data_IF_837239081287
#
_entry.id   IF_837239081287
#
_cell.length_a   1.000
_cell.length_b   1.000
_cell.length_c   1.000
_cell.angle_alpha   90.00
_cell.angle_beta   90.00
_cell.angle_gamma   90.00
#
_symmetry.space_group_name_H-M   'P 1'
#
loop_
_entity.id
_entity.type
_entity.pdbx_description
1 polymer ?
#
# COMPACT_ATOMS: atom_id res chain seq x y z
N UNK A 1 -24.96 -22.68 76.09
CA UNK A 1 -23.78 -23.55 75.77
C UNK A 1 -24.28 -23.26 73.86
N UNK A 2 -23.08 -23.14 73.33
CA UNK A 2 -23.19 -22.61 72.02
C UNK A 2 -22.31 -23.39 71.24
N UNK A 3 -22.84 -24.75 70.61
CA UNK A 3 -22.40 -25.29 69.70
C UNK A 3 -22.89 -24.55 67.72
N UNK A 4 -21.87 -24.56 67.34
CA UNK A 4 -21.43 -24.00 65.59
C UNK A 4 -22.10 -25.60 64.84
N UNK A 5 -23.16 -25.19 63.80
CA UNK A 5 -22.92 -26.14 62.98
C UNK A 5 -21.69 -25.44 61.78
N UNK A 6 -21.50 -27.26 61.35
CA UNK A 6 -20.54 -27.17 60.24
C UNK A 6 -20.92 -26.64 58.64
N UNK A 7 -20.28 -26.23 57.91
CA UNK A 7 -20.31 -26.08 56.51
C UNK A 7 -20.66 -27.44 55.86
N UNK A 8 -21.69 -27.49 54.95
CA UNK A 8 -22.47 -28.29 54.12
C UNK A 8 -22.13 -28.18 53.04
N UNK A 9 -21.39 -29.64 52.09
CA UNK A 9 -20.62 -29.30 51.46
C UNK A 9 -21.63 -28.64 49.87
N UNK A 10 -20.90 -28.27 48.43
CA UNK A 10 -21.53 -27.34 47.79
C UNK A 10 -22.11 -28.38 46.95
N UNK A 11 -23.47 -28.60 46.33
CA UNK A 11 -24.05 -29.32 45.49
C UNK A 11 -23.19 -29.25 44.20
N UNK A 12 -23.42 -31.03 43.55
CA UNK A 12 -22.60 -30.85 41.98
C UNK A 12 -23.41 -29.93 41.31
N UNK A 13 -21.98 -29.17 40.53
CA UNK A 13 -22.27 -28.67 39.49
C UNK A 13 -22.53 -29.32 38.21
N UNK A 14 -23.37 -29.05 37.25
CA UNK A 14 -23.15 -30.18 36.10
C UNK A 14 -21.92 -29.68 35.33
N UNK A 15 -21.58 -30.41 35.05
CA UNK A 15 -20.40 -31.15 34.41
C UNK A 15 -20.89 -30.42 33.38
N UNK A 16 -20.11 -29.05 32.55
CA UNK A 16 -20.53 -29.17 30.71
C UNK A 16 -19.74 -30.18 30.02
N UNK A 17 -20.50 -31.44 29.84
CA UNK A 17 -20.30 -32.28 28.15
C UNK A 17 -19.26 -31.38 27.83
N UNK A 18 -18.17 -31.31 27.82
CA UNK A 18 -17.46 -31.36 26.48
C UNK A 18 -17.65 -32.01 25.54
N UNK A 19 -18.37 -30.88 24.36
CA UNK A 19 -19.03 -30.73 23.24
C UNK A 19 -17.90 -31.18 22.16
N UNK A 20 -17.34 -32.60 21.79
CA UNK A 20 -16.50 -33.07 20.87
C UNK A 20 -16.50 -32.17 19.76
N UNK A 21 -15.28 -31.02 19.68
CA UNK A 21 -15.11 -29.97 18.66
C UNK A 21 -14.96 -30.61 17.25
N UNK A 22 -16.20 -31.11 16.17
CA UNK A 22 -15.28 -31.98 15.01
C UNK A 22 -13.53 -30.94 14.84
N UNK A 23 -12.70 -31.95 14.26
CA UNK A 23 -11.32 -30.94 14.11
C UNK A 23 -11.40 -29.72 13.34
N UNK A 24 -10.66 -28.98 13.79
CA UNK A 24 -10.98 -28.10 12.80
C UNK A 24 -10.51 -28.17 11.29
N UNK A 25 -11.45 -27.05 10.18
CA UNK A 25 -11.20 -27.52 9.23
C UNK A 25 -10.03 -27.56 8.58
N UNK A 26 -9.50 -28.46 7.35
CA UNK A 26 -8.18 -28.46 7.09
C UNK A 26 -8.48 -27.44 5.87
N UNK A 27 -7.13 -26.56 5.39
CA UNK A 27 -7.12 -26.09 4.51
C UNK A 27 -6.35 -26.68 3.84
N UNK A 28 -6.59 -26.20 2.36
CA UNK A 28 -5.72 -27.25 1.11
C UNK A 28 -5.02 -26.27 0.05
N UNK A 29 -3.88 -25.68 -0.28
CA UNK A 29 -3.92 -24.92 -1.58
C UNK A 29 -2.84 -25.70 -2.62
N UNK A 30 -4.29 -25.80 -3.74
CA UNK A 30 -3.30 -26.55 -4.96
C UNK A 30 -3.49 -25.65 -5.83
N UNK A 31 -1.28 -25.59 -6.17
CA UNK A 31 -1.36 -25.10 -7.53
C UNK A 31 -1.69 -25.57 -8.87
N UNK A 32 -1.91 -24.71 -9.77
CA UNK A 32 -3.11 -24.69 -10.95
C UNK A 32 -1.74 -24.74 -11.70
N UNK A 33 -1.28 -25.78 -11.96
CA UNK A 33 -0.15 -26.40 -12.89
C UNK A 33 -0.18 -26.14 -14.82
N UNK A 34 0.69 -26.46 -15.74
CA UNK A 34 0.35 -26.79 -17.07
C UNK A 34 -0.32 -25.83 -17.73
N UNK A 35 -0.64 -24.46 -17.49
CA UNK A 35 -1.13 -23.43 -18.16
C UNK A 35 -0.70 -22.49 -19.59
N UNK A 36 0.85 -23.12 -19.20
CA UNK A 36 1.67 -22.65 -20.62
C UNK A 36 1.35 -20.93 -20.47
N UNK A 37 1.84 -20.68 -21.65
CA UNK A 37 2.10 -19.10 -21.45
C UNK A 37 1.18 -18.19 -22.12
N UNK A 38 0.30 -17.81 -21.29
CA UNK A 38 -0.56 -16.83 -21.93
C UNK A 38 -0.69 -15.56 -23.04
N UNK A 39 -0.94 -15.36 -24.16
CA UNK A 39 -1.18 -14.33 -24.57
C UNK A 39 -2.47 -13.71 -24.97
N UNK A 40 -2.06 -12.59 -25.68
CA UNK A 40 -3.31 -11.72 -25.62
C UNK A 40 -4.19 -12.26 -26.88
N UNK A 41 -5.53 -12.03 -26.49
CA UNK A 41 -7.05 -12.71 -26.98
C UNK A 41 -6.78 -14.32 -26.46
N UNK A 42 -6.00 -14.98 -25.58
CA UNK A 42 -6.34 -16.34 -25.36
C UNK A 42 -7.67 -16.23 -24.35
N UNK A 43 -8.67 -17.07 -24.21
CA UNK A 43 -10.14 -17.57 -23.49
C UNK A 43 -9.52 -18.28 -22.31
N UNK A 44 -9.05 -17.06 -21.51
CA UNK A 44 -8.66 -17.46 -20.44
C UNK A 44 -9.51 -18.45 -19.07
N UNK A 45 -11.12 -18.33 -19.06
CA UNK A 45 -11.55 -18.82 -18.54
C UNK A 45 -11.63 -20.76 -19.20
N UNK A 46 -11.69 -20.87 -20.71
CA UNK A 46 -11.23 -22.22 -20.96
C UNK A 46 -10.13 -22.94 -20.86
N UNK A 47 -8.70 -22.00 -20.40
CA UNK A 47 -7.58 -22.48 -20.38
C UNK A 47 -7.36 -22.49 -18.53
N UNK A 48 -8.06 -22.05 -17.44
CA UNK A 48 -8.10 -21.92 -16.42
C UNK A 48 -9.04 -23.38 -15.90
N UNK A 49 -10.59 -23.50 -16.73
CA UNK A 49 -11.07 -24.73 -16.70
C UNK A 49 -10.54 -26.23 -16.73
N UNK A 50 -9.25 -25.97 -18.04
CA UNK A 50 -9.06 -27.11 -18.41
C UNK A 50 -7.63 -27.74 -17.28
N UNK A 51 -6.87 -27.06 -16.59
CA UNK A 51 -6.00 -26.88 -16.04
C UNK A 51 -6.87 -27.32 -14.50
N UNK A 52 -7.51 -26.73 -14.26
CA UNK A 52 -8.65 -27.15 -12.75
C UNK A 52 -9.93 -28.36 -13.32
N UNK A 53 -9.61 -28.70 -14.25
CA UNK A 53 -10.79 -29.92 -13.82
C UNK A 53 -10.28 -31.37 -13.50
N UNK A 54 -8.40 -31.45 -13.20
CA UNK A 54 -8.10 -32.76 -12.66
C UNK A 54 -8.01 -32.50 -11.09
N UNK A 55 -7.88 -31.30 -10.47
CA UNK A 55 -8.60 -30.86 -9.22
C UNK A 55 -9.20 -31.02 -8.62
N UNK A 56 -10.38 -31.41 -9.06
CA UNK A 56 -12.37 -31.48 -9.16
C UNK A 56 -12.24 -30.58 -8.18
N UNK A 57 -12.60 -29.86 -8.84
CA UNK A 57 -13.08 -28.40 -8.02
C UNK A 57 -14.66 -28.56 -7.82
N UNK A 58 -14.98 -27.85 -6.29
CA UNK A 58 -16.10 -28.03 -5.78
C UNK A 58 -16.97 -26.78 -4.99
N UNK A 59 -18.02 -26.89 -4.42
CA UNK A 59 -18.28 -25.81 -4.03
C UNK A 59 -18.01 -25.38 -2.91
N UNK A 60 -17.41 -23.79 -2.76
CA UNK A 60 -16.91 -23.48 -1.63
C UNK A 60 -15.34 -23.13 -1.78
N UNK A 61 -15.10 -24.04 -3.13
CA UNK A 61 -13.52 -23.30 -3.48
C UNK A 61 -13.46 -22.21 -4.26
N UNK A 62 -12.35 -21.72 -3.79
CA UNK A 62 -11.80 -20.47 -3.98
C UNK A 62 -10.20 -20.25 -4.96
N UNK A 63 -10.75 -19.71 -6.91
CA UNK A 63 -9.66 -19.99 -7.33
C UNK A 63 -9.00 -18.44 -7.36
N UNK A 64 -7.80 -18.55 -6.99
CA UNK A 64 -6.64 -17.16 -6.67
C UNK A 64 -6.05 -17.03 -7.63
N UNK A 65 -6.35 -15.96 -9.24
CA UNK A 65 -5.39 -15.90 -10.39
C UNK A 65 -4.63 -14.85 -10.11
N UNK A 66 -2.93 -14.58 -10.74
CA UNK A 66 -2.28 -13.44 -10.57
C UNK A 66 -3.04 -12.79 -11.71
N UNK A 67 -3.42 -11.18 -11.52
CA UNK A 67 -3.65 -10.29 -12.32
C UNK A 67 -2.62 -10.33 -13.94
N UNK A 68 -1.55 -10.67 -13.82
CA UNK A 68 -0.30 -10.59 -14.88
C UNK A 68 -1.16 -11.54 -16.02
N UNK A 69 -1.71 -12.40 -15.99
CA UNK A 69 -2.23 -13.57 -16.78
C UNK A 69 -3.75 -13.00 -17.59
N UNK A 70 -4.24 -12.29 -16.73
CA UNK A 70 -5.53 -11.51 -16.90
C UNK A 70 -5.27 -10.10 -17.93
N UNK A 71 -4.31 -9.80 -17.66
CA UNK A 71 -3.65 -8.44 -18.37
C UNK A 71 -2.80 -8.77 -19.31
N UNK A 72 -2.16 -10.39 -19.86
CA UNK A 72 -1.50 -10.62 -20.69
C UNK A 72 -2.43 -11.08 -21.69
N UNK A 73 -3.67 -11.48 -21.48
CA UNK A 73 -4.72 -11.93 -22.39
C UNK A 73 -5.34 -10.35 -22.52
N UNK A 74 -5.87 -9.75 -21.80
CA UNK A 74 -6.43 -8.40 -22.22
C UNK A 74 -5.38 -7.65 -23.08
N UNK A 75 -4.66 -7.77 -23.62
CA UNK A 75 -3.18 -7.02 -24.02
C UNK A 75 -2.76 -5.80 -23.77
N UNK A 76 -3.09 -5.42 -22.04
CA UNK A 76 -2.87 -4.27 -21.14
C UNK A 76 -1.31 -4.72 -21.30
N UNK A 77 -0.69 -4.27 -22.45
CA UNK A 77 0.94 -3.83 -22.26
C UNK A 77 0.96 -2.18 -23.06
N UNK A 78 2.13 -1.83 -22.36
CA UNK A 78 2.77 -0.55 -22.80
C UNK A 78 4.33 -1.07 -23.13
N UNK A 79 4.88 -0.29 -24.24
CA UNK A 79 6.48 0.14 -24.03
C UNK A 79 7.14 0.60 -23.05
N UNK A 80 8.32 0.45 -22.58
CA UNK A 80 9.10 0.61 -21.26
C UNK A 80 9.32 1.83 -22.02
N UNK A 81 9.26 2.86 -22.80
CA UNK A 81 9.45 4.50 -22.76
C UNK A 81 8.08 5.00 -22.03
N UNK A 82 6.80 4.37 -22.47
CA UNK A 82 5.55 4.89 -22.19
C UNK A 82 5.12 4.45 -21.24
N UNK A 83 5.99 3.60 -19.97
CA UNK A 83 5.67 3.21 -18.86
C UNK A 83 5.06 4.34 -17.65
N UNK A 84 6.19 5.39 -17.59
CA UNK A 84 6.27 6.27 -16.73
C UNK A 84 4.72 6.83 -16.62
N UNK A 85 4.46 7.31 -17.88
CA UNK A 85 3.16 8.55 -18.63
C UNK A 85 2.04 7.86 -18.28
N UNK A 86 2.19 6.36 -18.54
CA UNK A 86 1.28 5.03 -18.27
C UNK A 86 0.75 5.40 -16.76
N UNK A 87 2.12 5.15 -15.45
CA UNK A 87 1.59 5.51 -14.51
C UNK A 87 0.87 6.55 -13.70
N UNK A 88 0.99 7.74 -14.42
CA UNK A 88 1.22 8.82 -14.06
C UNK A 88 -0.46 8.93 -14.77
N UNK A 89 -0.84 8.99 -15.89
CA UNK A 89 -2.17 8.63 -16.57
C UNK A 89 -3.35 7.75 -15.65
N UNK A 90 -3.35 6.68 -14.95
CA UNK A 90 -3.94 5.85 -13.82
C UNK A 90 -3.98 5.93 -13.07
N UNK A 91 -2.75 6.64 -12.34
CA UNK A 91 -2.70 7.40 -10.81
C UNK A 91 -3.88 8.68 -10.16
N UNK A 92 -4.81 8.07 -9.34
CA UNK A 92 -5.73 8.75 -9.09
C UNK A 92 -4.68 9.75 -8.14
N UNK A 93 -3.62 9.62 -7.66
CA UNK A 93 -2.93 10.80 -6.94
C UNK A 93 -1.68 9.73 -6.61
N UNK A 94 -0.68 10.68 -6.35
CA UNK A 94 0.75 10.30 -6.14
C UNK A 94 0.80 10.45 -4.44
N UNK A 95 1.30 9.50 -4.05
CA UNK A 95 1.31 8.85 -2.38
C UNK A 95 2.95 9.55 -2.12
N UNK A 96 3.84 9.46 -2.62
CA UNK A 96 5.22 9.19 -2.73
C UNK A 96 5.78 8.66 -3.81
N UNK A 97 7.40 9.54 -4.01
CA UNK A 97 8.43 9.00 -4.93
C UNK A 97 9.39 8.95 -4.05
N UNK A 98 10.24 8.05 -4.81
CA UNK A 98 11.56 7.84 -3.92
C UNK A 98 12.79 7.13 -5.39
N UNK A 99 13.75 7.80 -5.36
CA UNK A 99 14.72 7.57 -5.71
C UNK A 99 15.54 6.36 -5.08
N UNK A 100 15.61 4.97 -5.98
CA UNK A 100 16.49 4.02 -5.45
C UNK A 100 17.23 3.66 -6.65
N UNK A 101 18.50 3.78 -6.59
CA UNK A 101 19.67 3.78 -7.72
C UNK A 101 19.78 4.79 -8.69
N UNK A 102 18.78 4.69 -9.65
CA UNK A 102 18.98 5.60 -10.56
C UNK A 102 17.44 5.77 -11.00
N UNK A 103 16.95 4.69 -10.94
CA UNK A 103 15.28 4.95 -11.12
C UNK A 103 14.33 5.17 -9.85
N UNK A 104 13.43 6.12 -10.53
CA UNK A 104 12.30 6.77 -9.85
C UNK A 104 11.13 6.17 -9.48
N UNK A 105 10.63 5.88 -8.52
CA UNK A 105 9.53 4.91 -8.28
C UNK A 105 8.20 6.00 -7.52
N UNK A 106 7.40 5.85 -8.25
CA UNK A 106 6.10 6.53 -7.44
C UNK A 106 5.19 5.27 -6.99
N UNK A 107 4.76 6.06 -5.45
CA UNK A 107 3.86 5.02 -5.20
C UNK A 107 2.50 5.93 -5.16
N UNK A 108 1.42 5.71 -5.92
CA UNK A 108 0.39 5.94 -6.39
C UNK A 108 -1.11 5.36 -5.82
N UNK A 109 -2.24 5.72 -5.81
CA UNK A 109 -3.18 5.33 -5.88
C UNK A 109 -3.96 5.02 -7.08
N UNK A 110 -4.42 4.09 -7.20
CA UNK A 110 -4.92 3.56 -8.54
C UNK A 110 -6.36 3.43 -8.03
N UNK A 111 -7.36 3.55 -9.11
CA UNK A 111 -8.64 3.95 -9.29
C UNK A 111 -9.28 2.51 -8.69
N UNK A 112 -9.22 1.20 -8.55
CA UNK A 112 -9.47 0.02 -8.23
C UNK A 112 -9.07 -0.13 -6.50
N UNK A 113 -8.47 1.11 -6.17
CA UNK A 113 -8.40 1.34 -4.66
C UNK A 113 -7.06 1.17 -4.36
N UNK A 114 -6.61 0.13 -4.62
CA UNK A 114 -5.08 -0.21 -3.96
C UNK A 114 -3.92 0.91 -3.96
N UNK A 115 -3.23 1.52 -3.13
CA UNK A 115 -1.76 2.19 -3.12
C UNK A 115 -0.68 1.23 -2.81
N UNK A 116 -0.12 1.75 -3.98
CA UNK A 116 1.01 0.66 -4.65
C UNK A 116 2.06 0.97 -5.49
N UNK A 117 3.22 0.61 -5.31
CA UNK A 117 4.40 0.96 -5.96
C UNK A 117 4.48 0.76 -7.47
N UNK A 118 4.59 1.46 -8.12
CA UNK A 118 4.52 1.55 -9.70
C UNK A 118 3.25 1.52 -10.15
N UNK A 119 1.86 1.60 -9.98
CA UNK A 119 1.02 1.51 -9.71
C UNK A 119 0.27 0.29 -10.04
N UNK A 120 1.24 -1.29 -9.98
CA UNK A 120 1.24 -2.15 -10.24
C UNK A 120 1.65 -2.37 -11.67
N UNK A 121 2.29 -1.61 -12.23
CA UNK A 121 2.66 -1.84 -13.05
C UNK A 121 4.11 -2.48 -13.57
N UNK A 122 4.08 -3.74 -13.79
CA UNK A 122 5.28 -4.87 -13.60
C UNK A 122 5.68 -4.93 -14.94
N UNK A 123 7.08 -5.40 -15.25
CA UNK A 123 7.92 -5.64 -15.97
C UNK A 123 8.56 -7.22 -15.84
N UNK A 124 8.37 -7.51 -14.98
CA UNK A 124 8.91 -9.35 -14.41
C UNK A 124 7.75 -9.92 -14.92
N UNK A 125 8.66 -10.90 -15.29
CA UNK A 125 7.91 -12.14 -16.27
C UNK A 125 7.20 -11.97 -17.27
N UNK A 126 7.32 -10.25 -17.75
CA UNK A 126 6.97 -9.91 -19.18
C UNK A 126 7.92 -9.25 -20.33
N UNK A 127 8.71 -10.27 -21.11
CA UNK A 127 9.53 -10.14 -21.81
C UNK A 127 9.13 -9.44 -22.98
N UNK A 128 7.68 -9.04 -23.36
CA UNK A 128 7.44 -8.19 -24.34
C UNK A 128 6.89 -6.57 -24.21
N UNK A 129 7.54 -6.24 -22.81
CA UNK A 129 7.28 -5.26 -22.01
C UNK A 129 6.00 -5.03 -21.19
N UNK A 130 6.08 -3.83 -20.54
CA UNK A 130 5.38 -3.76 -18.95
C UNK A 130 4.04 -4.32 -19.16
N UNK A 131 3.38 -4.60 -17.84
CA UNK A 131 1.82 -4.81 -17.78
C UNK A 131 1.30 -3.99 -17.64
N UNK A 132 -0.21 -3.25 -17.62
CA UNK A 132 -0.89 -2.76 -16.83
C UNK A 132 -1.98 -3.54 -16.02
N UNK A 133 -2.27 -3.13 -14.74
CA UNK A 133 -3.60 -3.90 -14.21
C UNK A 133 -4.81 -3.65 -15.05
N UNK A 134 -6.24 -4.54 -14.58
CA UNK A 134 -6.94 -4.41 -15.61
C UNK A 134 -7.68 -2.59 -14.75
N UNK A 135 -8.34 -1.85 -15.81
CA UNK A 135 -9.17 -0.82 -14.85
C UNK A 135 -10.34 -1.30 -13.74
N UNK A 136 -10.77 -2.56 -13.66
CA UNK A 136 -11.73 -2.88 -13.46
C UNK A 136 -11.66 -4.25 -13.19
N UNK A 137 -10.87 -4.95 -12.29
CA UNK A 137 -10.25 -6.42 -11.72
C UNK A 137 -11.72 -6.98 -11.06
N UNK A 138 -12.35 -6.48 -10.10
CA UNK A 138 -13.65 -6.66 -9.93
C UNK A 138 -14.47 -7.40 -11.44
N UNK A 139 -14.70 -6.67 -12.37
CA UNK A 139 -15.35 -6.89 -13.56
C UNK A 139 -14.59 -8.05 -14.15
N UNK A 140 -13.27 -7.79 -14.30
CA UNK A 140 -12.48 -9.13 -14.62
C UNK A 140 -12.62 -10.43 -13.72
N UNK A 141 -12.50 -10.52 -12.55
CA UNK A 141 -13.14 -11.56 -11.83
C UNK A 141 -14.12 -12.26 -12.15
N UNK A 142 -15.05 -11.34 -12.39
CA UNK A 142 -16.78 -11.62 -12.21
C UNK A 142 -17.19 -12.36 -13.86
N UNK A 143 -16.74 -11.54 -14.85
CA UNK A 143 -16.31 -12.40 -15.91
C UNK A 143 -15.54 -13.94 -16.04
N UNK A 144 -14.56 -14.19 -15.38
CA UNK A 144 -13.81 -15.36 -15.38
C UNK A 144 -14.47 -16.17 -14.70
N UNK A 145 -15.27 -15.98 -13.53
CA UNK A 145 -16.10 -16.87 -12.87
C UNK A 145 -17.14 -17.47 -13.32
N UNK A 146 -17.86 -16.67 -14.10
CA UNK A 146 -19.03 -16.72 -15.20
C UNK A 146 -18.63 -18.11 -15.96
N UNK A 147 -17.47 -18.01 -16.72
CA UNK A 147 -16.94 -18.64 -17.91
C UNK A 147 -16.48 -19.63 -17.32
N UNK A 148 -15.67 -19.99 -15.89
CA UNK A 148 -15.44 -20.87 -15.43
C UNK A 148 -17.10 -21.89 -14.57
N UNK A 149 -17.25 -21.34 -14.34
CA UNK A 149 -19.25 -21.99 -13.64
C UNK A 149 -19.73 -22.62 -14.83
N UNK A 150 -19.88 -22.01 -16.14
CA UNK A 150 -20.17 -22.23 -17.36
C UNK A 150 -19.92 -23.99 -17.53
N UNK A 151 -18.47 -23.77 -17.76
CA UNK A 151 -17.29 -24.92 -18.44
C UNK A 151 -17.30 -26.27 -16.77
N UNK A 152 -17.10 -25.54 -15.81
CA UNK A 152 -17.11 -26.83 -14.72
C UNK A 152 -18.28 -26.86 -14.26
N UNK A 153 -19.68 -26.65 -14.64
CA UNK A 153 -21.05 -26.79 -13.74
C UNK A 153 -20.88 -26.55 -12.18
N UNK A 154 -19.65 -25.89 -11.07
CA UNK A 154 -19.35 -25.91 -9.80
C UNK A 154 -19.34 -24.54 -9.51
N UNK A 155 -19.98 -24.07 -8.91
CA UNK A 155 -20.14 -22.45 -8.14
C UNK A 155 -18.49 -22.47 -7.47
N UNK A 156 -18.00 -21.42 -7.89
CA UNK A 156 -16.58 -21.54 -6.91
C UNK A 156 -16.04 -19.96 -6.86
N UNK A 157 -15.67 -19.42 -5.96
CA UNK A 157 -14.99 -17.86 -5.88
C UNK A 157 -13.90 -18.01 -6.36
N UNK A 158 -13.88 -16.76 -7.25
CA UNK A 158 -12.47 -16.11 -8.23
C UNK A 158 -11.99 -14.49 -7.17
N UNK A 159 -10.81 -15.23 -6.72
CA UNK A 159 -10.26 -13.52 -6.32
C UNK A 159 -9.14 -13.60 -7.41
N UNK A 160 -8.92 -12.38 -8.11
CA UNK A 160 -7.10 -11.61 -8.63
C UNK A 160 -6.57 -11.20 -7.73
N UNK A 161 -5.22 -11.55 -7.98
CA UNK A 161 -4.18 -11.42 -7.13
C UNK A 161 -3.22 -10.59 -7.97
N UNK A 162 -2.76 -9.84 -6.84
CA UNK A 162 -1.29 -8.94 -7.71
C UNK A 162 0.02 -8.83 -6.53
N UNK A 163 1.34 -9.17 -6.39
CA UNK A 163 2.35 -9.14 -5.23
C UNK A 163 2.22 -7.27 -4.92
N UNK A 164 2.28 -6.79 -3.81
CA UNK A 164 2.09 -5.87 -3.36
C UNK A 164 3.21 -6.04 -1.93
N UNK A 165 3.88 -4.45 -1.41
CA UNK A 165 4.44 -4.90 -0.16
C UNK A 165 3.01 -4.12 0.61
N UNK A 166 3.60 -4.01 1.85
CA UNK A 166 2.65 -3.36 2.69
C UNK A 166 3.29 -2.21 4.00
N UNK A 167 3.03 -1.40 4.80
CA UNK A 167 3.84 -0.54 5.48
C UNK A 167 4.20 -0.98 6.49
N UNK A 168 5.00 -0.96 6.90
CA UNK A 168 6.06 -1.30 8.25
C UNK A 168 6.21 -2.68 8.83
N UNK A 169 6.23 -3.49 7.20
CA UNK A 169 6.83 -4.53 7.08
C UNK A 169 7.57 -5.01 5.97
N UNK A 170 9.04 -5.51 6.00
CA UNK A 170 9.93 -6.35 5.14
C UNK A 170 9.44 -7.34 4.12
N UNK A 171 9.55 -6.71 2.91
CA UNK A 171 9.17 -8.13 2.06
C UNK A 171 7.83 -8.15 1.10
N UNK A 172 7.12 -8.78 0.29
CA UNK A 172 5.92 -8.60 -0.29
C UNK A 172 5.01 -9.58 -0.17
N UNK A 173 3.67 -9.96 -0.06
CA UNK A 173 3.24 -10.91 -0.58
C UNK A 173 1.42 -10.63 -1.68
N UNK A 174 1.14 -11.49 -2.10
CA UNK A 174 -0.08 -10.97 -2.72
C UNK A 174 -1.55 -10.31 -2.34
N UNK A 175 -1.86 -9.84 -2.70
CA UNK A 175 -3.26 -8.77 -2.22
C UNK A 175 -4.15 -9.37 -3.02
N UNK A 176 -5.67 -9.14 -2.91
CA UNK A 176 -6.95 -9.13 -3.51
C UNK A 176 -6.51 -7.61 -4.59
N UNK A 177 -6.95 -7.71 -5.69
CA UNK A 177 -7.10 -7.26 -6.94
C UNK A 177 -8.85 -7.10 -7.22
N UNK A 178 -9.12 -8.04 -7.35
CA UNK A 178 -10.50 -8.10 -7.82
C UNK A 178 -11.10 -9.23 -6.91
N UNK A 179 -12.08 -9.66 -6.90
CA UNK A 179 -13.15 -10.61 -6.08
C UNK A 179 -14.55 -11.33 -6.83
N UNK A 180 -14.90 -11.99 -7.00
CA UNK A 180 -16.16 -12.15 -7.32
C UNK A 180 -16.91 -13.93 -6.78
N UNK A 181 -17.99 -13.67 -6.09
CA UNK A 181 -18.46 -14.98 -5.60
C UNK A 181 -17.50 -15.20 -4.25
N UNK A 182 -17.03 -14.06 -3.91
CA UNK A 182 -15.98 -14.30 -2.19
C UNK A 182 -16.59 -13.75 -1.35
N UNK A 183 -16.59 -14.24 -0.37
CA UNK A 183 -17.19 -13.08 1.11
C UNK A 183 -15.66 -12.38 1.63
N UNK A 184 -15.38 -11.60 0.38
CA UNK A 184 -13.92 -11.27 0.88
C UNK A 184 -13.49 -10.05 2.15
N UNK A 185 -14.65 -9.46 2.76
CA UNK A 185 -14.08 -9.41 4.06
C UNK A 185 -15.79 -10.07 5.10
N UNK A 186 -15.19 -10.82 6.00
CA UNK A 186 -15.49 -11.50 6.99
C UNK A 186 -16.22 -10.69 8.48
N UNK A 187 -17.75 -10.26 8.50
CA UNK A 187 -17.92 -9.28 9.45
C UNK A 187 -17.88 -10.40 10.67
N UNK A 188 -17.34 -10.38 11.19
CA UNK A 188 -17.45 -10.68 12.64
C UNK A 188 -17.89 -10.26 13.80
N UNK A 189 -18.55 -8.67 14.00
CA UNK A 189 -19.14 -8.21 14.90
C UNK A 189 -20.64 -8.69 15.22
N UNK A 190 -21.31 -8.84 16.24
CA UNK A 190 -22.26 -8.90 16.83
C UNK A 190 -22.08 -10.69 16.93
N UNK A 191 -21.33 -11.12 16.82
CA UNK A 191 -20.66 -12.32 17.59
C UNK A 191 -20.04 -12.48 18.86
N UNK A 192 -19.58 -13.50 19.34
CA UNK A 192 -19.08 -13.74 20.74
C UNK A 192 -17.42 -14.12 20.50
N UNK A 193 -16.44 -13.83 21.23
CA UNK A 193 -14.90 -14.95 21.39
C UNK A 193 -15.17 -16.51 21.90
N UNK A 194 -13.93 -17.12 22.00
CA UNK A 194 -14.15 -18.48 22.38
C UNK A 194 -14.85 -18.00 24.35
N UNK A 195 -14.43 -17.01 24.43
CA UNK A 195 -14.86 -16.72 26.31
C UNK A 195 -16.10 -16.29 26.53
N UNK A 196 -17.07 -16.09 25.23
CA UNK A 196 -18.23 -15.73 25.23
C UNK A 196 -18.23 -13.94 25.57
N UNK A 197 -17.29 -13.59 25.20
CA UNK A 197 -17.22 -11.64 24.82
C UNK A 197 -17.41 -11.02 23.73
N UNK A 198 -18.18 -9.69 23.75
CA UNK A 198 -18.81 -9.52 22.26
C UNK A 198 -17.70 -9.36 21.56
N UNK A 199 -17.52 -9.38 20.02
CA UNK A 199 -16.60 -8.66 19.09
C UNK A 199 -17.76 -7.76 18.20
N UNK A 200 -16.69 -6.17 18.52
CA UNK A 200 -17.35 -5.13 18.12
C UNK A 200 -16.90 -4.67 17.02
N UNK A 201 -15.68 -5.10 16.77
CA UNK A 201 -14.61 -4.46 15.50
C UNK A 201 -14.21 -5.32 14.44
N UNK A 202 -14.32 -6.42 15.03
CA UNK A 202 -13.33 -7.78 14.09
C UNK A 202 -14.16 -7.45 12.69
N UNK A 203 -13.35 -7.67 11.73
CA UNK A 203 -14.16 -7.66 10.19
C UNK A 203 -12.46 -8.35 9.98
N UNK A 204 -12.76 -9.86 9.37
CA UNK A 204 -11.28 -10.30 8.66
C UNK A 204 -11.15 -10.21 7.05
N UNK A 205 -10.31 -9.55 6.77
CA UNK A 205 -9.88 -9.73 4.92
C UNK A 205 -9.66 -11.18 4.88
N UNK A 206 -10.39 -11.63 4.58
CA UNK A 206 -10.15 -13.02 4.15
C UNK A 206 -10.20 -13.15 2.54
N UNK A 207 -10.30 -12.26 1.63
CA UNK A 207 -9.52 -11.97 0.60
C UNK A 207 -8.24 -11.94 0.09
N UNK A 208 -7.96 -11.19 1.31
CA UNK A 208 -6.43 -11.40 1.56
C UNK A 208 -5.04 -12.15 2.11
N UNK A 209 -6.38 -13.12 3.17
CA UNK A 209 -5.74 -13.99 3.37
C UNK A 209 -5.55 -15.48 2.87
N UNK A 210 -7.09 -15.40 1.28
CA UNK A 210 -6.99 -16.54 0.83
C UNK A 210 -5.89 -15.91 -0.27
N UNK A 211 -5.42 -14.65 -0.68
CA UNK A 211 -4.65 -14.08 -1.84
C UNK A 211 -3.28 -14.98 -1.50
N UNK A 212 -3.07 -14.03 0.07
CA UNK A 212 -1.48 -14.70 0.63
C UNK A 212 -1.33 -16.42 0.60
N UNK A 213 -2.45 -16.85 0.84
CA UNK A 213 -2.02 -18.49 1.32
C UNK A 213 -2.19 -18.95 -0.23
N UNK A 214 -2.73 -18.57 -1.17
CA UNK A 214 -2.36 -18.95 -2.67
C UNK A 214 -0.91 -18.42 -3.60
N UNK A 215 -0.23 -17.21 -2.40
CA UNK A 215 1.25 -17.08 -2.75
C UNK A 215 2.47 -17.93 -2.78
N UNK A 216 1.30 -18.84 -1.71
CA UNK A 216 3.11 -20.04 -1.07
C UNK A 216 2.99 -21.13 -1.95
N UNK A 217 2.15 -21.62 -2.43
CA UNK A 217 2.03 -22.38 -3.90
C UNK A 217 2.59 -21.35 -5.65
N UNK A 218 2.16 -20.72 -5.88
CA UNK A 218 2.22 -19.91 -6.70
C UNK A 218 4.16 -19.25 -7.08
N UNK A 219 4.04 -18.94 -6.23
CA UNK A 219 5.43 -18.29 -5.59
C UNK A 219 5.48 -17.11 -6.66
N UNK A 220 7.19 -16.85 -6.58
CA UNK A 220 7.41 -15.44 -7.80
C UNK A 220 8.12 -15.40 -9.18
N UNK A 221 8.60 -16.90 -8.91
CA UNK A 221 9.60 -17.48 -10.13
C UNK A 221 8.92 -18.57 -10.97
N UNK A 222 8.09 -19.46 -10.33
CA UNK A 222 7.57 -20.58 -10.57
C UNK A 222 6.79 -21.06 -11.76
N UNK A 223 6.33 -19.67 -12.50
CA UNK A 223 5.58 -19.88 -13.61
C UNK A 223 3.99 -20.68 -13.05
N UNK A 224 3.77 -20.55 -12.29
CA UNK A 224 1.90 -20.99 -11.79
C UNK A 224 1.56 -19.52 -11.52
N UNK A 225 0.68 -18.94 -12.25
CA UNK A 225 0.16 -17.92 -12.08
C UNK A 225 -1.31 -18.09 -11.65
N UNK A 226 -1.99 -19.29 -11.17
CA UNK A 226 -3.34 -19.61 -9.98
C UNK A 226 -3.26 -20.81 -9.20
N UNK A 227 -3.76 -20.59 -8.42
CA UNK A 227 -4.32 -21.58 -7.05
C UNK A 227 -5.63 -21.81 -6.63
N UNK A 228 -5.86 -23.01 -6.54
CA UNK A 228 -7.19 -23.11 -5.45
C UNK A 228 -7.41 -23.73 -4.26
N UNK A 229 -7.97 -22.99 -3.92
CA UNK A 229 -7.85 -22.78 -2.21
C UNK A 229 -9.41 -23.74 -1.91
N UNK A 230 -8.99 -24.23 -0.96
CA UNK A 230 -10.16 -25.45 -0.74
C UNK A 230 -10.11 -25.50 1.24
N UNK A 231 -11.31 -25.82 1.35
CA UNK A 231 -11.71 -26.24 2.62
C UNK A 231 -11.72 -24.80 4.15
N UNK A 232 -11.98 -23.33 3.11
CA UNK A 232 -12.09 -22.36 4.34
C UNK A 232 -13.96 -22.13 4.48
N UNK A 233 -14.33 -22.28 5.62
CA UNK A 233 -15.79 -21.87 5.65
C UNK A 233 -16.26 -20.63 5.17
N UNK A 234 -16.93 -20.36 4.82
CA UNK A 234 -18.03 -18.81 4.84
C UNK A 234 -17.03 -18.25 3.21
N UNK A 235 -15.79 -18.99 2.64
CA UNK A 235 -15.21 -18.14 1.52
C UNK A 235 -15.82 -17.46 0.60
N UNK A 236 -16.78 -18.36 0.32
CA UNK A 236 -17.90 -18.17 -0.82
C UNK A 236 -18.91 -17.53 -0.15
N UNK A 237 -19.87 -16.48 -1.11
CA UNK A 237 -20.69 -15.55 0.17
C UNK A 237 -21.28 -14.68 -0.68
N UNK A 238 -21.98 -13.73 -0.04
CA UNK A 238 -22.04 -12.20 -0.72
C UNK A 238 -21.03 -11.76 -1.28
N UNK A 239 -21.30 -11.20 -2.25
CA UNK A 239 -20.14 -10.27 -3.30
C UNK A 239 -19.80 -8.84 -2.91
N UNK A 240 -18.46 -8.80 -2.03
CA UNK A 240 -18.06 -7.66 -1.37
C UNK A 240 -17.27 -7.38 -2.74
N UNK A 241 -17.29 -5.91 -3.35
CA UNK A 241 -16.11 -6.14 -4.40
C UNK A 241 -14.18 -6.28 -3.52
N UNK A 242 -13.05 -6.19 -4.00
CA UNK A 242 -11.94 -6.14 -4.02
C UNK A 242 -11.71 -4.70 -3.98
N UNK A 243 -12.32 -3.32 -4.43
CA UNK A 243 -12.16 -2.51 -4.07
C UNK A 243 -12.42 -1.75 -3.28
N UNK A 244 -13.45 -2.08 -2.14
CA UNK A 244 -13.79 -2.03 -1.29
C UNK A 244 -12.70 -2.06 0.22
N UNK A 245 -11.85 -2.80 -0.17
CA UNK A 245 -10.66 -3.72 0.80
C UNK A 245 -9.66 -2.56 0.96
N UNK A 246 -9.80 -2.10 -0.08
CA UNK A 246 -8.84 -0.46 0.13
C UNK A 246 -9.38 0.76 1.19
N UNK A 247 -9.10 0.95 1.79
CA UNK A 247 -9.56 1.95 3.27
C UNK A 247 -8.72 3.55 2.17
N UNK A 248 -9.12 3.92 0.87
CA UNK A 248 -8.89 5.14 0.83
C UNK A 248 -10.04 5.92 1.04
N UNK A 249 -9.28 7.47 1.00
CA UNK A 249 -10.90 8.56 0.88
C UNK A 249 -10.38 9.44 2.45
N UNK A 250 -11.91 9.62 2.89
CA UNK A 250 -11.86 10.48 3.78
C UNK A 250 -11.36 9.84 5.35
N UNK A 251 -11.02 8.35 5.40
CA UNK A 251 -11.38 7.06 6.42
C UNK A 251 -9.27 6.90 6.52
N UNK A 252 -8.90 7.46 5.40
CA UNK A 252 -7.14 7.18 5.08
C UNK A 252 -6.62 8.09 6.24
N UNK A 253 -6.20 7.85 7.35
CA UNK A 253 -5.43 8.33 8.53
C UNK A 253 -4.43 8.65 7.94
N UNK A 254 -3.64 7.36 6.97
CA UNK A 254 -2.02 7.17 6.75
C UNK A 254 -2.19 8.09 4.79
N UNK A 255 -2.42 9.25 4.75
CA UNK A 255 -2.39 9.83 3.02
C UNK A 255 -1.44 10.23 2.48
N UNK A 256 -0.62 10.72 3.23
CA UNK A 256 0.31 10.60 2.84
C UNK A 256 1.46 10.24 3.78
N UNK A 257 3.21 10.05 3.35
CA UNK A 257 4.25 9.71 4.64
C UNK A 257 4.68 11.05 5.27
N UNK A 258 5.42 11.10 6.19
CA UNK A 258 5.06 12.59 6.94
C UNK A 258 6.22 13.54 6.51
N UNK A 259 7.75 13.18 5.42
CA UNK A 259 8.18 14.15 4.86
C UNK A 259 7.02 15.30 3.60
N UNK A 260 6.67 14.24 2.90
CA UNK A 260 5.50 14.97 2.04
C UNK A 260 4.40 15.60 2.20
N UNK A 261 4.13 14.75 3.54
CA UNK A 261 2.91 15.95 4.59
C UNK A 261 3.04 17.14 4.95
N UNK A 262 4.67 17.71 5.24
CA UNK A 262 5.98 18.61 5.49
C UNK A 262 4.98 19.70 3.92
N UNK A 263 5.89 18.75 3.20
CA UNK A 263 5.71 19.74 2.09
C UNK A 263 4.16 19.74 1.10
N UNK A 264 3.64 19.47 1.46
CA UNK A 264 2.36 19.84 1.38
C UNK A 264 1.54 21.08 1.98
N UNK A 265 1.94 21.11 3.61
CA UNK A 265 1.77 21.90 4.67
C UNK A 265 2.95 23.31 4.26
N UNK A 266 3.88 23.08 3.74
CA UNK A 266 4.92 24.45 2.63
C UNK A 266 4.05 24.91 2.24
N UNK A 267 2.77 24.43 1.13
CA UNK A 267 2.11 24.37 0.07
C UNK A 267 2.75 24.17 -0.95
N UNK A 268 3.30 23.24 -1.49
CA UNK A 268 4.19 22.39 -2.41
C UNK A 268 2.61 22.00 -3.02
N UNK A 269 2.57 22.23 -4.32
CA UNK A 269 1.58 20.83 -5.14
C UNK A 269 2.77 19.98 -5.69
N UNK A 270 1.86 18.81 -5.49
CA UNK A 270 2.67 17.14 -6.14
C UNK A 270 3.90 17.48 -7.06
N UNK A 271 4.04 18.03 -8.09
CA UNK A 271 4.59 18.15 -9.54
C UNK A 271 6.25 18.97 -8.96
N UNK A 272 5.54 19.50 -7.92
CA UNK A 272 7.05 20.69 -7.04
C UNK A 272 7.75 19.89 -6.17
N UNK A 273 6.85 18.41 -5.96
CA UNK A 273 7.71 17.98 -4.64
C UNK A 273 9.29 17.34 -5.41
N UNK A 274 9.73 17.82 -4.47
CA UNK A 274 11.46 16.73 -4.84
C UNK A 274 10.99 15.74 -4.38
N UNK A 275 12.59 14.52 -5.39
CA UNK A 275 12.39 13.38 -5.53
C UNK A 275 13.60 12.73 -4.20
N UNK A 276 13.12 12.50 -3.05
CA UNK A 276 13.64 11.68 -1.85
C UNK A 276 14.44 10.36 -2.40
N UNK A 277 15.74 10.00 -2.23
CA UNK A 277 16.06 8.66 -1.72
C UNK A 277 15.42 7.82 -0.99
N UNK A 278 15.46 6.21 -1.35
CA UNK A 278 16.04 5.05 -0.32
C UNK A 278 16.79 5.38 0.16
N UNK A 279 16.29 5.40 1.64
CA UNK A 279 17.66 5.60 3.00
C UNK A 279 18.45 4.69 3.18
N UNK A 280 19.65 5.14 3.35
CA UNK A 280 20.51 6.25 3.70
C UNK A 280 20.41 7.33 2.83
N UNK A 281 19.97 8.54 3.15
CA UNK A 281 20.50 10.02 2.42
C UNK A 281 21.85 10.79 3.26
N UNK A 282 22.44 11.08 2.50
CA UNK A 282 23.54 12.49 2.82
C UNK A 282 23.05 12.76 3.75
N UNK A 283 23.04 13.89 4.55
CA UNK A 283 22.48 15.04 5.47
C UNK A 283 22.53 16.33 4.61
N UNK A 284 23.56 16.51 3.88
CA UNK A 284 24.55 17.59 3.00
C UNK A 284 23.16 17.54 1.79
N UNK A 285 22.66 16.26 1.59
CA UNK A 285 21.33 16.35 0.18
C UNK A 285 20.14 16.44 0.72
N UNK A 286 19.79 16.50 2.07
CA UNK A 286 18.64 16.64 3.02
C UNK A 286 18.48 18.10 3.01
N UNK A 287 19.72 18.32 3.50
CA UNK A 287 19.43 19.88 4.07
C UNK A 287 19.26 21.21 2.74
N UNK A 288 20.15 20.71 1.70
CA UNK A 288 19.77 21.16 0.19
C UNK A 288 18.13 21.30 0.06
N UNK A 289 17.77 20.01 0.02
CA UNK A 289 16.36 19.79 -0.27
C UNK A 289 15.61 20.82 0.56
N UNK A 290 15.85 20.78 2.15
CA UNK A 290 15.22 21.65 2.88
C UNK A 290 14.91 23.11 2.52
N UNK A 291 16.14 23.44 1.99
CA UNK A 291 16.21 25.31 1.48
C UNK A 291 15.57 25.30 0.36
N UNK A 292 15.69 23.86 -0.81
CA UNK A 292 14.87 24.31 -1.81
C UNK A 292 13.31 24.58 -1.67
N UNK A 293 13.20 23.28 -0.66
CA UNK A 293 11.38 23.33 -0.26
C UNK A 293 10.84 24.69 0.46
N UNK A 294 11.60 25.10 1.28
CA UNK A 294 11.62 26.28 2.29
C UNK A 294 11.63 27.94 1.20
N UNK A 295 11.97 27.65 -0.24
CA UNK A 295 12.01 28.90 -0.56
C UNK A 295 10.69 28.79 -1.99
N UNK A 296 10.28 27.85 -2.30
CA UNK A 296 9.06 27.69 -2.63
C UNK A 296 8.09 28.26 -2.22
N UNK A 297 7.82 29.52 -2.64
CA UNK A 297 6.39 30.43 -2.39
C UNK A 297 5.46 29.32 -1.88
N UNK A 298 4.11 29.60 -1.39
CA UNK A 298 3.00 29.07 -1.43
C UNK A 298 2.03 29.65 -2.53
N UNK A 299 0.45 29.00 -3.05
CA UNK A 299 0.29 29.31 -4.27
C UNK A 299 -0.46 30.53 -4.21
N UNK A 300 -0.16 31.26 -4.99
CA UNK A 300 -0.74 32.84 -4.67
C UNK A 300 0.07 33.54 -3.75
N UNK A 301 0.98 33.27 -3.51
CA UNK A 301 1.74 33.95 -2.27
C UNK A 301 3.02 34.69 -3.42
N UNK A 302 3.58 36.10 -3.21
CA UNK A 302 5.13 36.47 -4.35
C UNK A 302 6.03 35.33 -3.74
N UNK A 303 6.91 35.93 -4.59
CA UNK A 303 8.55 35.17 -4.11
C UNK A 303 8.66 35.98 -3.13
N UNK A 304 10.18 35.18 -2.35
CA UNK A 304 10.63 35.43 -1.46
C UNK A 304 11.78 36.42 -1.66
N UNK A 305 11.98 37.62 -1.54
CA UNK A 305 12.92 38.83 -1.19
C UNK A 305 14.52 38.06 -0.87
N UNK A 306 13.84 38.07 0.43
CA UNK A 306 15.24 36.94 1.26
C UNK A 306 15.79 35.93 0.57
N UNK A 307 16.83 35.56 0.94
CA UNK A 307 17.61 34.43 0.22
C UNK A 307 18.40 33.46 1.25
N UNK A 308 18.24 32.24 1.70
CA UNK A 308 18.48 31.06 2.49
C UNK A 308 19.88 30.33 1.92
N UNK A 309 20.50 30.11 2.35
CA UNK A 309 21.72 29.51 2.01
C UNK A 309 22.53 28.56 3.25
N UNK A 310 22.87 27.47 2.70
CA UNK A 310 23.67 26.03 3.83
C UNK A 310 25.31 27.29 3.92
N UNK A 311 26.02 27.66 5.04
CA UNK A 311 27.41 27.84 5.32
C UNK A 311 27.95 26.77 5.95
N UNK A 312 29.18 26.68 5.83
CA UNK A 312 29.82 26.03 6.65
C UNK A 312 31.44 26.76 6.88
N UNK A 313 31.54 26.45 8.71
CA UNK A 313 32.29 26.86 9.45
C UNK A 313 33.79 26.62 9.19
N UNK A 314 34.74 26.94 9.62
CA UNK A 314 36.09 26.63 9.84
C UNK A 314 36.32 25.69 10.20
N UNK A 315 34.95 25.26 11.51
CA UNK A 315 35.11 23.87 12.30
C UNK A 315 34.84 22.34 11.48
N UNK A 316 33.64 22.84 10.16
CA UNK A 316 33.25 22.18 9.13
C UNK A 316 31.56 21.78 9.73
N UNK A 317 31.53 22.68 10.85
CA UNK A 317 29.79 22.92 10.86
C UNK A 317 28.86 23.42 10.05
N UNK A 318 27.49 23.01 9.90
CA UNK A 318 26.85 23.63 8.90
C UNK A 318 26.14 24.39 9.75
N UNK A 319 25.75 25.98 8.92
CA UNK A 319 24.46 26.50 9.66
C UNK A 319 24.20 27.29 8.37
N UNK A 320 22.65 27.83 8.58
CA UNK A 320 21.93 28.33 7.36
C UNK A 320 21.46 29.61 7.72
N UNK A 321 22.16 30.80 6.84
CA UNK A 321 22.18 32.27 7.12
C UNK A 321 20.98 32.39 5.88
N UNK A 322 20.13 33.09 6.84
CA UNK A 322 19.00 33.83 5.70
C UNK A 322 19.41 35.71 6.08
N UNK A 323 19.36 35.85 4.53
CA UNK A 323 19.97 37.26 3.96
C UNK A 323 18.92 37.62 3.54
N UNK A 324 18.37 39.26 4.59
CA UNK A 324 17.45 40.35 4.22
C UNK A 324 17.91 40.90 2.84
N UNK A 325 16.67 40.71 2.26
CA UNK A 325 16.91 41.83 0.80
C UNK A 325 17.22 43.74 1.13
N UNK A 326 16.93 44.29 2.15
CA UNK A 326 16.93 45.31 2.87
C UNK A 326 16.46 45.49 4.32
N UNK A 327 17.16 46.59 4.64
CA UNK A 327 16.75 46.94 6.05
C UNK A 327 15.18 47.24 6.93
N UNK A 328 14.51 47.49 5.99
CA UNK A 328 13.11 47.31 6.05
C UNK A 328 12.31 46.22 6.81
N UNK A 329 11.57 46.75 7.29
CA UNK A 329 10.41 46.50 8.47
C UNK A 329 9.75 44.93 7.44
N UNK A 330 9.46 45.24 6.56
CA UNK A 330 8.92 44.13 5.29
C UNK A 330 9.72 43.26 4.93
N UNK A 331 11.08 43.45 4.58
CA UNK A 331 12.42 42.30 4.23
C UNK A 331 12.68 41.56 5.52
N UNK A 332 12.76 42.15 7.09
CA UNK A 332 12.82 41.63 8.13
C UNK A 332 11.46 40.87 8.44
N UNK A 333 10.09 40.96 8.10
CA UNK A 333 9.26 39.74 7.86
C UNK A 333 9.29 38.59 7.30
N UNK A 334 9.68 39.01 5.65
CA UNK A 334 9.78 37.99 4.86
C UNK A 334 11.14 36.96 5.12
N UNK A 335 12.32 37.50 5.41
CA UNK A 335 13.29 36.65 6.41
C UNK A 335 12.61 36.01 7.27
N UNK A 336 12.04 36.56 8.16
CA UNK A 336 11.86 35.31 9.38
C UNK A 336 10.72 34.23 9.16
N UNK A 337 9.88 34.76 7.93
CA UNK A 337 8.79 33.74 7.17
C UNK A 337 10.22 32.93 6.79
N UNK A 338 11.05 32.82 5.63
CA UNK A 338 11.51 32.18 5.32
C UNK A 338 12.31 31.21 6.29
N UNK A 339 13.40 31.81 7.42
CA UNK A 339 13.88 30.97 8.26
C UNK A 339 12.99 30.17 9.53
N UNK A 340 11.50 30.79 9.77
CA UNK A 340 10.51 29.36 10.01
C UNK A 340 10.56 28.71 8.83
N UNK A 341 10.00 28.58 7.71
CA UNK A 341 9.89 27.25 6.57
C UNK A 341 11.01 26.41 6.56
N UNK A 342 12.31 27.50 6.59
CA UNK A 342 13.55 26.44 6.79
C UNK A 342 13.73 25.44 8.32
N UNK A 343 13.14 25.97 9.70
CA UNK A 343 13.41 25.15 10.07
C UNK A 343 12.66 24.29 10.18
N UNK A 344 11.36 24.39 9.55
CA UNK A 344 10.45 23.45 9.14
C UNK A 344 10.75 22.47 8.35
N UNK A 345 11.24 23.01 7.15
CA UNK A 345 11.87 21.98 6.04
C UNK A 345 13.11 20.54 6.99
N UNK A 346 14.09 21.68 7.78
CA UNK A 346 15.25 20.68 8.25
C UNK A 346 14.24 19.94 9.14
N UNK A 347 13.30 20.15 10.12
CA UNK A 347 12.43 19.76 10.88
C UNK A 347 11.85 18.27 10.28
N UNK A 348 10.99 18.48 9.34
CA UNK A 348 10.90 17.07 8.50
C UNK A 348 11.70 16.27 7.30
N UNK A 349 13.01 16.69 7.17
CA UNK A 349 13.98 15.82 6.96
C UNK A 349 14.37 14.78 8.28
N UNK A 350 14.83 16.09 9.18
CA UNK A 350 15.01 14.64 10.69
C UNK A 350 13.99 13.87 10.80
N UNK A 351 12.88 13.48 10.62
CA UNK A 351 12.03 12.45 11.38
C UNK A 351 11.95 10.98 10.92
N UNK A 352 13.17 10.79 10.03
CA UNK A 352 13.35 9.58 9.48
C UNK A 352 15.18 9.37 9.73
N UNK A 353 15.70 10.34 9.98
CA UNK A 353 17.28 9.84 10.58
C UNK A 353 17.46 11.50 11.07
N UNK A 354 18.35 11.42 12.41
CA UNK A 354 18.61 12.44 12.51
C UNK A 354 20.10 14.07 11.96
N UNK A 355 19.24 15.06 11.72
CA UNK A 355 20.36 15.56 11.10
C UNK A 355 21.23 16.28 12.18
N UNK A 356 22.06 16.71 11.58
CA UNK A 356 22.92 17.59 12.34
C UNK A 356 22.34 18.64 13.47
N UNK A 357 22.46 19.04 14.08
CA UNK A 357 22.52 20.61 14.42
C UNK A 357 22.94 21.63 13.42
N UNK A 358 21.71 21.81 12.62
CA UNK A 358 22.12 23.74 12.15
C UNK A 358 21.23 24.84 11.88
N UNK A 359 21.99 25.46 13.18
CA UNK A 359 21.45 26.88 13.15
C UNK A 359 20.83 27.20 11.77
N UNK A 360 19.46 28.66 12.05
CA UNK A 360 19.35 29.27 11.51
C UNK A 360 18.91 30.59 11.47
N UNK A 361 20.08 31.13 11.15
CA UNK A 361 19.95 32.71 11.59
C UNK A 361 19.75 33.76 10.76
N UNK A 362 18.98 34.62 11.21
CA UNK A 362 18.56 35.97 10.27
C UNK A 362 19.73 36.81 10.25
N UNK A 363 20.47 37.52 9.21
CA UNK A 363 21.62 38.21 9.12
C UNK A 363 20.88 39.93 8.25
N UNK A 364 21.56 40.99 8.60
CA UNK A 364 21.26 42.18 8.19
C UNK A 364 21.96 42.21 7.06
N UNK A 365 21.70 42.92 6.18
CA UNK A 365 22.37 42.97 4.54
C UNK A 365 24.10 42.67 4.47
N UNK A 366 24.45 41.76 3.82
CA UNK A 366 26.08 41.29 3.53
C UNK A 366 26.87 42.69 3.33
N UNK A 367 26.37 43.64 3.04
CA UNK A 367 27.29 44.91 2.52
C UNK A 367 27.21 45.56 4.64
N UNK A 368 26.63 45.11 5.32
CA UNK A 368 26.51 45.56 6.49
C UNK A 368 27.62 44.31 7.10
N UNK A 369 28.81 44.27 6.96
CA UNK A 369 29.83 43.77 8.14
C UNK A 369 29.96 44.74 8.96
N UNK A 370 29.54 44.64 10.32
CA UNK A 370 30.15 45.31 11.30
C UNK A 370 31.22 44.38 12.16
N UNK A 371 32.47 44.71 11.70
CA UNK A 371 33.60 44.27 12.24
C UNK A 371 33.86 44.38 13.61
#
# INVERSE_FOLDING_TARGET
MTTTPSPSDPADAPSVASATSAPPPQVTVLPLTGLGEVREGADLAALLAGALAPLAPREGDVLCVSTKIVSKALGLRVSSEERDAAIERIAVRTVARRLHTRVVTSVVQIPSGPVMAAAGVDGSNAPDGPLLLPEDPDACARELREGLVARLGVSIGVVLTDTSSRIWRVGVSDIALGAAGVTSLEDLRGGVDADGRPLSVTVRNLADELAAAADLVKGKASGIPAALVRGVPGATGVDVPARELSRTGADDWFRRPSLESVWAALGLAPEQEPIARMSPEPAEERIARALEVAALPRPGAPPFLSRAAAVRDRSGSTHIVVERADASATALADAATLAERVRTALGAESLGEELPQVPVLIVPDPEEDPR
#
